data_IF_971780906485
#
_entry.id   IF_971780906485
#
_cell.length_a   1.000
_cell.length_b   1.000
_cell.length_c   1.000
_cell.angle_alpha   90.00
_cell.angle_beta   90.00
_cell.angle_gamma   90.00
#
_symmetry.space_group_name_H-M   'P 1'
#
loop_
_entity.id
_entity.type
_entity.pdbx_description
1 polymer ?
#
# COMPACT_ATOMS: atom_id res chain seq x y z
N UNK A 1 1.39 30.01 -11.43
CA UNK A 1 0.67 28.62 -10.19
C UNK A 1 1.29 29.06 -9.09
N UNK A 2 0.33 29.55 -8.34
CA UNK A 2 0.73 29.23 -6.85
C UNK A 2 -0.19 28.33 -5.84
N UNK A 3 0.76 27.89 -5.33
CA UNK A 3 0.62 27.07 -3.85
C UNK A 3 0.24 27.50 -2.82
N UNK A 4 -1.00 27.26 -2.38
CA UNK A 4 -0.93 28.07 -0.72
C UNK A 4 -1.38 26.60 0.10
N UNK A 5 -0.95 26.61 1.52
CA UNK A 5 -1.50 26.06 2.33
C UNK A 5 -2.55 26.50 2.88
N UNK A 6 -3.58 26.00 3.80
CA UNK A 6 -4.81 26.35 4.56
C UNK A 6 -5.49 24.75 5.15
N UNK A 7 -5.45 25.00 6.62
CA UNK A 7 -6.30 25.16 7.46
C UNK A 7 -7.32 25.62 7.34
N UNK A 8 -8.55 24.45 7.74
CA UNK A 8 -10.14 24.72 7.56
C UNK A 8 -10.53 25.43 8.68
N UNK A 9 -11.49 26.30 8.68
CA UNK A 9 -12.31 26.96 9.78
C UNK A 9 -13.40 25.60 9.96
N UNK A 10 -13.34 25.64 11.73
CA UNK A 10 -14.37 24.86 12.03
C UNK A 10 -16.15 25.07 11.59
N UNK A 11 -16.24 26.22 10.76
CA UNK A 11 -17.33 26.73 10.06
C UNK A 11 -17.94 25.86 9.16
N UNK A 12 -17.00 25.55 8.37
CA UNK A 12 -16.82 24.78 6.66
C UNK A 12 -17.25 23.48 7.21
N UNK A 13 -17.91 22.71 6.28
CA UNK A 13 -18.76 21.42 6.43
C UNK A 13 -17.49 20.52 6.46
N UNK A 14 -18.17 19.64 7.16
CA UNK A 14 -16.49 17.96 8.05
C UNK A 14 -16.37 17.31 6.18
N UNK A 15 -14.89 17.29 6.35
CA UNK A 15 -14.12 16.84 4.85
C UNK A 15 -15.02 15.46 4.90
N UNK A 16 -14.72 14.79 5.94
CA UNK A 16 -14.94 13.00 6.36
C UNK A 16 -16.67 12.80 5.70
N UNK A 17 -17.54 13.96 5.46
CA UNK A 17 -19.10 13.10 4.97
C UNK A 17 -19.03 14.46 3.35
N UNK A 18 -18.28 14.99 3.00
CA UNK A 18 -17.93 16.06 1.61
C UNK A 18 -18.28 15.10 0.82
N UNK A 19 -19.62 14.94 -0.28
CA UNK A 19 -19.91 14.09 -1.21
C UNK A 19 -20.13 12.90 -0.77
N UNK A 20 -20.32 12.16 0.46
CA UNK A 20 -21.19 10.82 0.40
C UNK A 20 -22.07 10.99 0.55
N UNK A 21 -23.16 11.84 1.28
CA UNK A 21 -24.04 11.71 0.66
C UNK A 21 -25.06 11.57 -0.46
N UNK A 22 -24.34 12.60 -1.23
CA UNK A 22 -24.26 12.51 -2.59
C UNK A 22 -24.03 10.74 -3.07
N UNK A 23 -22.82 10.45 -2.91
CA UNK A 23 -22.38 9.18 -3.26
C UNK A 23 -23.25 8.01 -2.59
N UNK A 24 -24.13 8.08 -1.92
CA UNK A 24 -25.15 7.02 -1.22
C UNK A 24 -26.32 7.16 -2.21
N UNK A 25 -26.84 8.48 -2.63
CA UNK A 25 -27.72 8.80 -3.07
C UNK A 25 -27.55 8.30 -5.12
N UNK A 26 -26.84 8.64 -5.15
CA UNK A 26 -26.23 8.12 -6.72
C UNK A 26 -25.55 6.47 -6.95
N UNK A 27 -25.27 5.89 -6.35
CA UNK A 27 -24.82 4.91 -5.93
C UNK A 27 -24.62 3.63 -7.29
N UNK A 28 -26.36 3.70 -7.56
CA UNK A 28 -26.31 2.62 -8.62
C UNK A 28 -25.92 3.81 -9.89
N UNK A 29 -25.99 5.07 -10.07
CA UNK A 29 -24.78 5.11 -11.73
C UNK A 29 -23.61 4.98 -11.41
N UNK A 30 -22.94 4.70 -10.01
CA UNK A 30 -21.71 4.13 -9.90
C UNK A 30 -21.60 2.70 -9.98
N UNK A 31 -22.03 1.66 -10.53
CA UNK A 31 -22.10 0.46 -10.96
C UNK A 31 -21.61 0.48 -11.86
N UNK A 32 -21.47 1.77 -13.28
CA UNK A 32 -20.63 1.40 -14.17
C UNK A 32 -19.27 1.16 -13.76
N UNK A 33 -18.31 1.45 -12.56
CA UNK A 33 -17.30 1.48 -12.46
C UNK A 33 -17.40 -0.04 -11.89
N UNK A 34 -18.36 -0.50 -11.58
CA UNK A 34 -18.42 -2.12 -10.94
C UNK A 34 -17.48 -3.45 -12.17
N UNK A 35 -18.07 -3.31 -13.31
CA UNK A 35 -17.05 -4.53 -13.87
C UNK A 35 -15.51 -4.60 -13.64
N UNK A 36 -14.88 -3.33 -13.77
CA UNK A 36 -13.50 -2.98 -13.32
C UNK A 36 -12.94 -3.84 -11.69
N UNK A 37 -13.69 -3.69 -10.59
CA UNK A 37 -13.29 -4.91 -9.82
C UNK A 37 -13.81 -5.66 -9.95
N UNK A 38 -14.85 -6.02 -10.50
CA UNK A 38 -15.24 -7.37 -10.78
C UNK A 38 -14.01 -8.65 -11.58
N UNK A 39 -13.82 -7.78 -12.47
CA UNK A 39 -12.57 -8.61 -13.79
C UNK A 39 -11.08 -8.45 -12.65
N UNK A 40 -10.75 -7.78 -11.56
CA UNK A 40 -9.88 -7.99 -10.98
C UNK A 40 -9.91 -9.05 -9.44
N UNK A 41 -11.53 -8.81 -9.23
CA UNK A 41 -11.79 -10.10 -7.91
C UNK A 41 -11.70 -11.59 -8.97
N UNK A 42 -12.23 -11.67 -9.98
CA UNK A 42 -12.24 -12.88 -11.02
C UNK A 42 -10.97 -13.55 -11.02
N UNK A 43 -9.66 -12.54 -11.76
CA UNK A 43 -8.33 -13.08 -11.56
C UNK A 43 -7.85 -13.28 -10.27
N UNK A 44 -8.08 -13.00 -9.34
CA UNK A 44 -7.59 -13.44 -7.67
C UNK A 44 -8.51 -14.50 -7.18
N UNK A 45 -9.00 -14.62 -7.63
CA UNK A 45 -10.28 -15.99 -7.26
C UNK A 45 -9.67 -16.64 -8.40
N UNK A 46 -9.27 -16.86 -9.52
CA UNK A 46 -8.60 -17.50 -9.99
C UNK A 46 -7.19 -17.90 -10.22
N UNK A 47 -6.75 -17.05 -9.61
CA UNK A 47 -5.21 -17.67 -8.56
C UNK A 47 -5.46 -18.55 -7.31
N UNK A 48 -6.82 -18.44 -6.59
CA UNK A 48 -7.14 -19.66 -5.45
C UNK A 48 -7.62 -20.98 -5.82
N UNK A 49 -8.11 -21.21 -6.74
CA UNK A 49 -8.77 -22.48 -7.70
C UNK A 49 -7.54 -22.80 -8.67
N UNK A 50 -6.79 -22.03 -8.92
CA UNK A 50 -5.77 -22.69 -9.55
C UNK A 50 -4.42 -23.08 -8.77
N UNK A 51 -5.08 -22.93 -7.27
CA UNK A 51 -4.24 -23.76 -6.11
C UNK A 51 -2.90 -22.91 -6.12
N UNK A 52 -2.52 -21.10 -6.52
CA UNK A 52 -1.57 -21.19 -6.92
C UNK A 52 -1.29 -19.71 -5.67
N UNK A 53 -1.75 -20.14 -4.51
CA UNK A 53 -1.88 -18.84 -3.32
C UNK A 53 -0.62 -18.49 -2.65
N UNK A 54 0.26 -19.44 -3.02
CA UNK A 54 1.91 -18.88 -2.84
C UNK A 54 2.35 -17.62 -3.90
N UNK A 55 2.01 -17.49 -5.11
CA UNK A 55 1.80 -16.21 -5.80
C UNK A 55 1.20 -15.18 -5.35
N UNK A 56 -0.10 -14.71 -4.05
CA UNK A 56 -0.19 -13.77 -2.71
C UNK A 56 0.41 -13.49 -2.04
N UNK A 57 1.58 -14.48 -1.46
CA UNK A 57 2.31 -14.08 0.05
C UNK A 57 3.03 -12.85 -0.40
N UNK A 58 3.33 -12.39 -1.47
CA UNK A 58 4.14 -10.91 -0.99
C UNK A 58 3.77 -10.00 -0.69
N UNK A 59 2.47 -10.68 -1.08
CA UNK A 59 1.28 -9.45 -1.18
C UNK A 59 0.11 -9.28 0.18
N UNK A 60 0.30 -10.03 1.31
CA UNK A 60 -0.53 -10.29 2.39
C UNK A 60 -1.10 -9.00 2.88
N UNK A 61 -0.48 -8.01 3.18
CA UNK A 61 -0.79 -6.44 3.87
C UNK A 61 -2.07 -5.90 2.67
N UNK A 62 -1.82 -5.95 1.48
CA UNK A 62 -3.01 -5.67 0.06
C UNK A 62 -3.97 -6.59 0.55
N UNK A 63 -3.87 -7.57 0.46
CA UNK A 63 -4.67 -8.85 0.54
C UNK A 63 -5.87 -8.37 1.91
N UNK A 64 -5.03 -7.97 3.20
CA UNK A 64 -5.51 -7.83 4.08
C UNK A 64 -6.69 -6.81 4.00
N UNK A 65 -5.97 -5.49 3.10
CA UNK A 65 -6.73 -4.28 3.14
C UNK A 65 -7.84 -4.47 2.03
N UNK A 66 -7.82 -5.38 1.17
CA UNK A 66 -8.63 -5.29 0.14
C UNK A 66 -9.97 -6.00 0.76
N UNK A 67 -9.87 -7.07 1.94
CA UNK A 67 -11.03 -7.82 2.79
C UNK A 67 -11.32 -6.73 3.45
N UNK A 68 -10.87 -5.86 4.60
CA UNK A 68 -11.31 -4.91 5.09
C UNK A 68 -11.76 -4.02 4.37
N UNK A 69 -11.88 -3.01 3.48
CA UNK A 69 -12.21 -2.57 2.56
C UNK A 69 -13.93 -2.78 1.61
N UNK A 70 -13.16 -4.29 1.55
CA UNK A 70 -14.68 -4.99 0.81
C UNK A 70 -15.93 -5.17 2.32
N UNK A 71 -15.32 -5.30 3.47
CA UNK A 71 -16.18 -5.30 4.52
C UNK A 71 -17.23 -4.23 4.89
N UNK A 72 -16.15 -3.08 4.57
CA UNK A 72 -16.79 -1.54 4.61
C UNK A 72 -17.36 -0.70 3.55
N UNK A 73 -17.30 -1.74 2.36
CA UNK A 73 -18.16 -1.24 1.18
C UNK A 73 -19.35 -1.97 1.70
N UNK A 74 -20.01 -3.15 1.63
CA UNK A 74 -20.65 -3.78 2.00
C UNK A 74 -21.46 -3.47 3.30
N UNK A 75 -21.16 -2.94 4.57
CA UNK A 75 -21.34 -2.10 5.32
C UNK A 75 -22.33 -0.53 5.19
N UNK A 76 -21.26 0.34 4.26
CA UNK A 76 -21.70 1.15 3.89
C UNK A 76 -22.72 1.45 3.32
N UNK A 77 -23.02 0.40 1.95
CA UNK A 77 -24.14 0.37 0.81
C UNK A 77 -25.27 -0.50 1.89
N UNK A 78 -24.95 -1.05 2.97
CA UNK A 78 -26.09 -1.93 3.83
C UNK A 78 -26.90 -0.87 4.77
N UNK A 79 -26.18 0.31 5.34
CA UNK A 79 -26.97 1.36 6.37
C UNK A 79 -27.94 2.26 5.54
N UNK A 80 -28.94 2.24 5.59
CA UNK A 80 -30.41 3.47 5.60
C UNK A 80 -29.86 4.37 6.55
N UNK A 81 -30.10 5.49 6.00
CA UNK A 81 -30.34 6.57 6.89
C UNK A 81 -31.14 6.96 7.35
N UNK A 82 -31.69 7.38 9.21
CA UNK A 82 -32.70 7.59 9.82
C UNK A 82 -32.24 6.27 11.02
N UNK A 83 -32.03 6.05 11.20
CA UNK A 83 -31.66 5.16 12.13
C UNK A 83 -30.90 5.29 13.46
N UNK A 84 -31.44 4.78 14.84
CA UNK A 84 -30.80 5.31 16.45
C UNK A 84 -29.06 5.65 16.35
N UNK A 85 -29.16 6.31 17.41
CA UNK A 85 -28.19 7.41 17.56
C UNK A 85 -26.38 6.10 17.63
N UNK A 86 -26.39 5.12 18.33
CA UNK A 86 -25.88 4.30 18.04
C UNK A 86 -24.88 3.52 16.35
N UNK A 87 -25.72 4.08 16.05
CA UNK A 87 -25.68 3.87 14.27
C UNK A 87 -25.33 5.18 13.36
N UNK A 88 -25.85 5.83 14.01
CA UNK A 88 -24.79 7.24 13.20
C UNK A 88 -23.20 7.43 14.09
N UNK A 89 -23.00 7.03 15.34
CA UNK A 89 -21.80 6.77 15.72
C UNK A 89 -20.57 5.88 14.72
N UNK A 90 -21.47 4.73 14.73
CA UNK A 90 -20.95 3.53 13.81
C UNK A 90 -20.57 4.04 12.46
N UNK A 91 -21.72 4.81 11.43
CA UNK A 91 -21.78 5.20 10.77
C UNK A 91 -20.29 6.50 10.28
N UNK A 92 -20.10 7.25 11.15
CA UNK A 92 -19.10 8.30 11.56
C UNK A 92 -17.36 7.28 11.44
N UNK A 93 -17.81 6.29 11.81
CA UNK A 93 -16.40 5.93 11.78
C UNK A 93 -16.10 4.92 10.70
N UNK A 94 -17.32 4.83 10.17
CA UNK A 94 -16.97 3.78 9.05
C UNK A 94 -16.56 4.99 7.65
N UNK A 95 -16.95 6.17 7.32
CA UNK A 95 -16.57 7.27 7.21
C UNK A 95 -15.43 7.95 7.41
N UNK A 96 -15.41 7.71 8.75
CA UNK A 96 -13.30 7.87 8.59
C UNK A 96 -13.08 7.14 8.06
N UNK A 97 -12.59 5.62 8.56
CA UNK A 97 -12.00 4.59 7.55
C UNK A 97 -11.84 4.67 6.18
N UNK A 98 -13.20 4.80 5.50
CA UNK A 98 -13.34 5.00 3.93
C UNK A 98 -11.96 6.51 3.58
N UNK A 99 -12.57 7.42 4.45
CA UNK A 99 -12.08 8.68 3.80
C UNK A 99 -10.17 8.44 4.21
N UNK A 100 -9.83 7.38 5.23
CA UNK A 100 -8.55 7.53 5.37
C UNK A 100 -7.81 6.12 4.50
N UNK A 101 -8.76 5.78 4.00
CA UNK A 101 -8.52 4.00 2.89
C UNK A 101 -7.17 4.49 2.07
N UNK A 102 -7.58 5.87 1.31
CA UNK A 102 -6.23 5.90 0.16
C UNK A 102 -5.08 6.48 1.18
N UNK A 103 -5.20 6.98 2.26
CA UNK A 103 -3.63 7.22 3.22
C UNK A 103 -3.36 6.03 3.29
N UNK A 104 -4.20 4.98 4.07
CA UNK A 104 -3.53 3.87 4.48
C UNK A 104 -2.82 3.07 3.31
N UNK A 105 -3.24 2.80 2.12
CA UNK A 105 -2.64 2.50 0.96
C UNK A 105 -1.22 3.35 0.79
N UNK A 106 -1.34 4.65 1.18
CA UNK A 106 -0.18 5.11 0.55
C UNK A 106 0.94 4.98 1.79
N UNK A 107 0.47 4.98 2.87
CA UNK A 107 1.37 4.32 4.32
C UNK A 107 1.95 3.22 3.69
N UNK A 108 1.38 2.02 3.23
CA UNK A 108 2.03 0.93 3.00
C UNK A 108 3.08 1.22 2.13
N UNK A 109 2.64 1.39 1.40
CA UNK A 109 3.67 1.52 0.05
C UNK A 109 5.14 2.81 1.10
N UNK A 110 5.02 3.85 1.22
CA UNK A 110 5.62 4.08 2.28
C UNK A 110 6.52 2.98 3.25
N UNK A 111 5.57 2.39 3.81
CA UNK A 111 6.60 1.85 4.85
C UNK A 111 7.55 0.42 4.62
N UNK A 112 6.74 -0.32 3.01
CA UNK A 112 7.71 -0.85 2.42
C UNK A 112 8.90 -0.69 1.52
N UNK A 113 8.63 0.44 0.75
CA UNK A 113 9.88 1.64 0.28
C UNK A 113 10.60 1.84 1.43
N UNK A 114 10.41 2.49 2.67
CA UNK A 114 11.35 3.09 4.02
C UNK A 114 12.36 1.84 4.41
N UNK A 115 11.13 0.62 4.51
CA UNK A 115 11.92 -0.87 5.15
C UNK A 115 13.09 -1.10 4.11
N UNK A 116 12.94 -1.04 2.68
CA UNK A 116 13.94 -1.60 1.64
C UNK A 116 14.77 -0.59 1.47
N UNK A 117 15.15 0.78 1.45
CA UNK A 117 15.33 1.64 1.56
C UNK A 117 16.83 1.99 2.18
N UNK A 118 16.55 1.56 3.14
CA UNK A 118 17.17 2.19 4.74
C UNK A 118 17.59 0.82 5.02
N UNK A 119 17.04 -0.58 3.97
CA UNK A 119 17.43 -1.96 5.17
C UNK A 119 17.56 -2.06 6.12
N UNK A 120 16.13 -1.71 6.98
CA UNK A 120 15.86 -2.21 8.32
C UNK A 120 15.52 -3.84 8.20
N UNK A 121 16.70 -4.37 9.08
CA UNK A 121 16.27 -5.67 9.57
C UNK A 121 16.07 -5.47 11.10
N UNK A 122 16.38 -5.27 12.08
CA UNK A 122 15.68 -5.03 13.22
C UNK A 122 16.50 -4.06 13.98
N UNK A 123 15.70 -3.34 14.71
CA UNK A 123 15.85 -2.34 15.83
C UNK A 123 15.96 -2.51 17.29
N UNK A 124 17.45 -2.32 17.70
CA UNK A 124 17.76 -2.28 19.04
C UNK A 124 17.52 -1.86 19.93
N UNK A 125 16.59 -1.22 21.13
CA UNK A 125 16.38 0.00 21.54
C UNK A 125 17.34 -0.35 23.23
N UNK A 126 18.71 -0.18 22.98
CA UNK A 126 19.53 -0.42 24.44
C UNK A 126 18.98 0.56 25.69
N UNK A 127 18.18 1.28 25.78
CA UNK A 127 17.50 1.60 27.04
C UNK A 127 16.24 0.87 27.79
N UNK A 128 15.98 0.11 27.02
CA UNK A 128 14.47 -0.73 27.38
C UNK A 128 14.96 -1.87 27.43
N UNK A 129 15.71 -2.47 26.27
CA UNK A 129 16.72 -3.80 26.01
C UNK A 129 15.15 -4.55 25.24
N UNK A 130 14.85 -3.37 24.17
CA UNK A 130 13.67 -4.19 23.34
C UNK A 130 14.20 -4.57 21.69
N UNK A 131 14.06 -5.63 20.90
CA UNK A 131 14.27 -6.30 20.10
C UNK A 131 12.97 -5.89 19.29
N UNK A 132 12.77 -4.89 18.19
CA UNK A 132 11.98 -4.89 17.15
C UNK A 132 12.08 -5.71 16.19
N UNK A 133 11.64 -6.41 15.12
CA UNK A 133 11.57 -7.02 14.47
C UNK A 133 10.76 -5.92 13.13
N UNK A 134 11.74 -6.18 11.91
CA UNK A 134 10.73 -5.85 10.73
C UNK A 134 9.43 -5.40 10.48
N UNK A 135 8.65 -6.91 10.98
CA UNK A 135 6.97 -6.96 11.57
C UNK A 135 6.83 -5.74 12.12
N UNK A 136 7.09 -5.93 13.40
CA UNK A 136 6.88 -5.22 14.71
C UNK A 136 7.30 -3.41 14.04
N UNK A 137 8.29 -3.31 13.59
CA UNK A 137 8.73 -2.04 13.03
C UNK A 137 7.60 -1.12 12.21
N UNK A 138 6.60 -2.48 10.75
CA UNK A 138 5.82 -1.85 9.96
C UNK A 138 4.73 -1.61 10.91
N UNK A 139 3.88 -2.30 11.83
CA UNK A 139 3.05 -1.97 12.71
C UNK A 139 3.04 -1.17 13.35
N UNK A 140 4.23 -0.62 14.25
CA UNK A 140 4.50 0.75 15.03
C UNK A 140 4.11 1.91 13.78
N UNK A 141 5.10 2.15 12.34
CA UNK A 141 4.71 2.57 11.41
C UNK A 141 3.30 3.12 10.97
N UNK A 142 2.75 1.91 11.08
CA UNK A 142 1.58 2.39 10.45
C UNK A 142 0.36 2.95 11.40
N UNK A 143 0.63 2.56 12.97
CA UNK A 143 0.15 3.42 13.49
C UNK A 143 0.33 4.83 13.57
N UNK A 144 1.61 5.37 13.55
CA UNK A 144 1.94 6.14 13.74
C UNK A 144 1.46 7.35 12.38
N UNK A 145 1.35 6.77 11.28
CA UNK A 145 0.99 7.76 10.24
C UNK A 145 0.15 7.45 10.48
N UNK A 146 -1.23 6.86 11.29
CA UNK A 146 -2.68 6.83 11.38
C UNK A 146 -2.83 7.71 12.25
N UNK A 147 -1.92 8.43 13.32
CA UNK A 147 -2.26 9.57 14.45
C UNK A 147 -1.77 10.61 13.66
N UNK A 148 -0.36 10.48 12.32
CA UNK A 148 -0.09 11.78 12.21
C UNK A 148 -1.49 12.23 11.13
N UNK A 149 -2.15 11.00 10.49
CA UNK A 149 -3.35 11.41 9.46
C UNK A 149 -4.67 12.02 10.24
N UNK A 150 -4.74 11.48 11.51
CA UNK A 150 -5.80 12.25 12.32
C UNK A 150 -5.43 13.89 12.99
N UNK A 151 -4.31 14.24 13.27
CA UNK A 151 -3.75 15.23 13.40
C UNK A 151 -4.18 16.45 12.38
N UNK A 152 -3.61 15.94 10.64
CA UNK A 152 -3.65 16.32 9.41
C UNK A 152 -4.90 16.12 8.50
N UNK A 153 -6.11 15.91 10.09
CA UNK A 153 -7.21 15.70 8.80
C UNK A 153 -7.99 16.81 7.97
N UNK A 154 -7.80 18.31 8.64
CA UNK A 154 -8.49 19.37 8.03
C UNK A 154 -7.28 20.07 7.50
N UNK A 155 -6.42 19.46 7.39
CA UNK A 155 -5.36 20.03 5.81
C UNK A 155 -5.65 19.89 4.18
N UNK A 156 -5.17 21.14 3.51
CA UNK A 156 -5.37 20.85 2.26
C UNK A 156 -4.53 22.00 1.51
N UNK A 157 -3.87 21.37 0.49
CA UNK A 157 -2.82 22.40 -0.08
C UNK A 157 -3.87 22.87 -1.56
N UNK A 158 -3.95 24.05 -1.60
CA UNK A 158 -4.73 24.87 -2.79
C UNK A 158 -4.05 25.50 -3.97
N UNK A 159 -3.84 24.55 -4.41
CA UNK A 159 -3.06 24.77 -5.97
C UNK A 159 -4.30 25.92 -7.08
N UNK A 160 -3.68 27.20 -6.73
CA UNK A 160 -4.03 28.51 -8.22
C UNK A 160 -3.44 28.48 -9.39
N UNK A 161 -4.35 27.79 -10.17
CA UNK A 161 -4.10 28.05 -11.68
C UNK A 161 -5.01 29.43 -12.09
N UNK A 162 -4.26 30.41 -12.62
CA UNK A 162 -5.09 31.59 -13.16
C UNK A 162 -6.33 31.92 -12.21
N UNK A 163 -7.89 31.46 -12.66
CA UNK A 163 -8.89 31.54 -11.55
C UNK A 163 -9.55 30.66 -11.30
N UNK A 164 -8.66 29.25 -11.45
CA UNK A 164 -8.76 28.10 -10.40
C UNK A 164 -8.54 27.54 -9.54
N UNK A 165 -9.19 26.78 -8.49
CA UNK A 165 -8.64 26.92 -7.13
C UNK A 165 -8.85 25.01 -6.92
N UNK A 166 -7.75 24.74 -6.74
CA UNK A 166 -7.80 22.79 -6.63
C UNK A 166 -7.45 22.85 -5.13
N UNK A 167 -8.01 22.10 -4.55
CA UNK A 167 -7.92 21.84 -3.02
C UNK A 167 -7.45 20.24 -3.29
N UNK A 168 -5.96 20.00 -2.94
CA UNK A 168 -5.56 19.10 -2.89
C UNK A 168 -5.61 18.67 -1.13
N UNK A 169 -5.61 16.94 -0.50
CA UNK A 169 -5.73 16.57 0.49
C UNK A 169 -3.77 16.48 0.74
N UNK A 170 -3.58 17.42 1.71
CA UNK A 170 -2.17 17.71 1.95
C UNK A 170 -1.53 16.21 2.63
N UNK A 171 -1.70 15.38 3.02
CA UNK A 171 -1.25 14.57 3.94
C UNK A 171 -1.34 13.13 2.63
N UNK A 172 -2.57 13.26 1.97
CA UNK A 172 -2.30 12.25 0.80
C UNK A 172 -1.46 12.69 -0.34
N UNK A 173 -1.19 14.03 -0.72
CA UNK A 173 -0.07 14.60 -1.63
C UNK A 173 1.59 14.56 -0.75
N UNK A 174 1.43 15.03 0.70
CA UNK A 174 2.78 14.79 1.18
C UNK A 174 3.28 13.31 1.01
N UNK A 175 2.96 12.15 1.24
CA UNK A 175 3.08 10.71 1.21
C UNK A 175 2.97 10.30 -0.03
N UNK A 176 2.53 10.81 -0.82
CA UNK A 176 2.80 10.40 -2.43
C UNK A 176 4.04 10.67 -2.99
N UNK A 177 4.33 12.36 -2.46
CA UNK A 177 5.55 12.81 -2.94
C UNK A 177 6.75 11.97 -2.46
N UNK A 178 6.51 11.75 -1.10
CA UNK A 178 7.67 11.13 -0.35
C UNK A 178 7.94 9.55 -0.51
N UNK A 179 6.87 9.28 -1.58
CA UNK A 179 6.45 7.71 -1.76
C UNK A 179 7.42 7.72 -3.45
N UNK A 180 6.91 8.84 -4.39
CA UNK A 180 7.89 8.51 -5.11
C UNK A 180 9.34 9.31 -5.47
N UNK A 181 9.70 10.00 -3.95
CA UNK A 181 11.06 10.18 -3.52
C UNK A 181 11.94 8.99 -3.20
N UNK A 182 11.41 8.29 -2.06
CA UNK A 182 11.88 6.94 -1.90
C UNK A 182 12.04 5.78 -2.64
N UNK A 183 10.96 5.74 -3.91
CA UNK A 183 10.94 4.91 -5.08
C UNK A 183 12.24 5.48 -6.25
N UNK A 184 12.58 6.52 -6.57
CA UNK A 184 13.71 7.08 -6.75
C UNK A 184 14.98 6.51 -6.17
N UNK A 185 15.29 7.32 -5.17
CA UNK A 185 16.51 6.15 -4.45
C UNK A 185 16.66 5.01 -4.16
N UNK A 186 15.31 4.27 -4.61
CA UNK A 186 15.31 2.87 -4.37
C UNK A 186 15.76 2.21 -5.65
N UNK A 187 15.77 2.56 -7.21
CA UNK A 187 15.41 2.70 -8.13
C UNK A 187 17.28 3.04 -8.66
N UNK A 188 17.48 4.18 -7.95
CA UNK A 188 18.99 4.50 -7.88
C UNK A 188 20.17 3.45 -7.07
N UNK A 189 19.67 3.08 -5.83
CA UNK A 189 20.61 1.99 -4.96
C UNK A 189 20.34 0.81 -5.75
N UNK A 190 19.34 0.38 -6.34
CA UNK A 190 18.88 -0.74 -6.98
C UNK A 190 20.44 -1.09 -8.25
N UNK A 191 19.99 0.46 -9.05
CA UNK A 191 21.20 0.15 -10.06
C UNK A 191 23.03 0.04 -9.62
N UNK A 192 23.09 0.10 -8.36
CA UNK A 192 24.17 0.49 -8.10
C UNK A 192 24.69 -1.11 -7.36
N UNK A 193 24.28 -1.35 -6.04
CA UNK A 193 24.51 -2.80 -5.85
C UNK A 193 23.50 -4.08 -5.88
N UNK A 194 22.22 -3.68 -6.81
CA UNK A 194 21.71 -4.86 -7.53
C UNK A 194 20.27 -4.69 -6.19
N UNK A 195 19.16 -5.61 -6.54
CA UNK A 195 17.93 -5.80 -4.92
C UNK A 195 18.24 -6.83 -5.12
N UNK A 196 17.57 -7.06 -3.30
CA UNK A 196 17.24 -8.99 -3.42
C UNK A 196 15.75 -8.81 -3.77
N UNK A 197 16.00 -10.77 -4.00
CA UNK A 197 14.91 -11.59 -4.48
C UNK A 197 13.31 -10.63 -3.71
N UNK A 198 12.98 -10.63 -2.73
CA UNK A 198 12.08 -10.59 -2.16
C UNK A 198 11.46 -8.80 -1.86
N UNK A 199 12.87 -8.34 -2.25
CA UNK A 199 12.52 -6.58 -2.73
C UNK A 199 12.23 -5.81 -3.92
N UNK A 200 12.33 -7.05 -4.76
CA UNK A 200 11.65 -7.16 -6.60
C UNK A 200 10.26 -6.85 -5.92
N UNK A 201 9.21 -7.63 -5.61
CA UNK A 201 8.47 -7.60 -5.30
C UNK A 201 7.41 -6.33 -5.06
N UNK A 202 8.70 -5.98 -3.85
CA UNK A 202 7.99 -4.47 -2.98
C UNK A 202 8.28 -3.41 -4.36
N UNK A 203 9.33 -3.35 -5.03
CA UNK A 203 9.34 -2.20 -6.28
C UNK A 203 8.61 -2.59 -7.25
N UNK A 204 8.54 -3.68 -7.48
CA UNK A 204 7.45 -3.92 -8.93
C UNK A 204 5.69 -3.54 -8.46
N UNK A 205 5.48 -3.63 -6.98
CA UNK A 205 4.12 -3.40 -6.52
C UNK A 205 4.16 -2.08 -6.24
N UNK A 206 4.87 -1.42 -5.91
CA UNK A 206 5.18 0.13 -5.42
C UNK A 206 5.43 1.39 -7.01
N UNK A 207 5.62 0.83 -7.89
CA UNK A 207 5.98 1.57 -9.15
C UNK A 207 4.37 1.21 -9.60
N UNK A 208 3.64 0.55 -9.51
CA UNK A 208 2.56 -0.12 -10.03
C UNK A 208 1.09 0.82 -9.38
N UNK A 209 1.24 0.38 -8.08
CA UNK A 209 0.34 1.17 -7.58
C UNK A 209 0.52 2.63 -7.47
N UNK A 210 1.72 3.50 -7.10
CA UNK A 210 2.07 4.64 -7.38
C UNK A 210 1.65 5.17 -8.75
N UNK A 211 2.09 4.57 -10.29
CA UNK A 211 1.41 4.91 -11.27
C UNK A 211 0.20 4.91 -11.12
N UNK A 212 -0.75 4.06 -11.06
CA UNK A 212 -2.31 4.62 -11.26
C UNK A 212 -2.77 5.31 -10.17
N UNK A 213 -2.23 4.92 -8.94
CA UNK A 213 -2.86 6.41 -8.04
C UNK A 213 -2.56 7.93 -8.98
N UNK A 214 -1.12 8.03 -9.52
CA UNK A 214 -1.24 9.21 -10.34
C UNK A 214 -1.44 9.16 -11.37
N UNK A 215 -2.14 8.25 -12.24
CA UNK A 215 -3.35 8.59 -13.16
C UNK A 215 -4.18 9.22 -13.12
N UNK A 216 -4.99 8.53 -11.54
CA UNK A 216 -6.33 8.46 -11.29
C UNK A 216 -6.49 10.38 -10.54
N UNK A 217 -5.20 10.52 -9.93
CA UNK A 217 -5.08 11.93 -9.79
C UNK A 217 -5.23 12.82 -10.71
N UNK A 218 -4.37 12.86 -11.50
CA UNK A 218 -4.42 13.09 -13.20
C UNK A 218 -5.25 13.01 -13.26
N UNK A 219 -6.31 11.99 -13.76
CA UNK A 219 -7.55 11.82 -14.27
C UNK A 219 -8.63 13.05 -13.46
N UNK A 220 -8.70 13.41 -12.34
CA UNK A 220 -9.45 13.82 -11.51
C UNK A 220 -8.91 15.86 -11.67
N UNK A 221 -7.66 16.02 -11.62
CA UNK A 221 -7.11 17.21 -12.13
C UNK A 221 -7.84 17.50 -13.42
N UNK A 222 -7.39 16.83 -14.59
CA UNK A 222 -8.15 17.04 -15.79
C UNK A 222 -9.56 17.26 -16.16
N UNK A 223 -10.82 16.46 -15.27
CA UNK A 223 -11.79 16.42 -15.01
C UNK A 223 -11.87 17.81 -14.40
N UNK A 224 -11.36 18.18 -13.48
CA UNK A 224 -11.91 19.80 -12.61
C UNK A 224 -11.42 21.07 -14.01
N UNK A 225 -10.40 20.82 -14.19
CA UNK A 225 -9.92 21.99 -15.19
C UNK A 225 -10.55 21.87 -16.53
N UNK A 226 -10.79 21.07 -17.06
CA UNK A 226 -12.05 20.95 -18.12
C UNK A 226 -13.52 21.28 -18.03
N UNK A 227 -13.93 21.83 -16.59
CA UNK A 227 -15.26 21.73 -16.14
C UNK A 227 -15.81 20.39 -16.82
N UNK A 228 -15.45 19.51 -16.89
CA UNK A 228 -16.33 18.29 -17.20
C UNK A 228 -17.67 18.17 -16.80
N UNK A 229 -18.83 18.18 -17.68
CA UNK A 229 -19.74 17.99 -17.46
C UNK A 229 -20.71 16.62 -16.71
N UNK A 230 -20.32 16.51 -15.82
CA UNK A 230 -20.51 14.84 -15.27
C UNK A 230 -21.79 15.16 -14.46
N UNK A 231 -22.75 14.11 -15.11
CA UNK A 231 -23.92 14.15 -13.98
C UNK A 231 -23.31 13.35 -12.72
N UNK A 232 -22.42 12.97 -12.04
CA UNK A 232 -21.91 13.01 -11.04
C UNK A 232 -20.98 14.04 -10.79
N UNK A 233 -20.56 14.71 -9.04
CA UNK A 233 -20.37 15.79 -8.43
C UNK A 233 -19.05 15.19 -8.94
N UNK A 234 -17.85 16.08 -9.09
CA UNK A 234 -16.47 15.65 -8.96
C UNK A 234 -16.20 15.41 -7.49
N UNK A 235 -16.53 15.40 -6.17
CA UNK A 235 -16.35 14.84 -5.30
C UNK A 235 -16.65 13.51 -4.76
N UNK A 236 -17.00 12.99 -6.26
CA UNK A 236 -17.67 11.30 -6.30
C UNK A 236 -16.20 10.48 -6.41
N UNK A 237 -15.09 11.08 -6.92
CA UNK A 237 -13.99 10.37 -7.64
C UNK A 237 -13.29 9.97 -6.69
N UNK A 238 -13.07 10.30 -5.53
CA UNK A 238 -12.10 9.38 -4.22
C UNK A 238 -13.20 8.79 -4.01
N UNK A 239 -14.57 8.32 -3.69
CA UNK A 239 -15.41 7.44 -3.31
C UNK A 239 -15.51 6.07 -4.46
N UNK A 240 -15.82 6.71 -5.31
CA UNK A 240 -15.18 5.95 -6.64
C UNK A 240 -14.68 4.97 -6.98
N UNK A 241 -12.77 5.66 -6.81
CA UNK A 241 -11.43 5.24 -6.60
C UNK A 241 -11.17 3.82 -5.60
N UNK A 242 -12.06 4.43 -4.00
CA UNK A 242 -11.81 3.44 -3.09
C UNK A 242 -12.69 2.74 -3.20
N UNK A 243 -13.86 2.88 -3.82
CA UNK A 243 -15.07 1.59 -3.59
C UNK A 243 -14.19 0.38 -4.81
N UNK A 244 -14.27 0.98 -5.86
CA UNK A 244 -14.17 0.04 -7.14
C UNK A 244 -12.82 -0.19 -7.78
N UNK A 245 -11.87 0.54 -7.31
CA UNK A 245 -10.26 0.56 -7.99
C UNK A 245 -9.37 -0.14 -6.98
N UNK A 246 -8.93 0.37 -5.68
CA UNK A 246 -7.52 0.84 -5.16
C UNK A 246 -7.60 -0.39 -4.44
N UNK A 247 -8.35 -0.81 -3.95
CA UNK A 247 -8.54 -2.23 -2.89
C UNK A 247 -8.50 -3.35 -4.07
N UNK A 248 -8.38 -3.52 -4.95
CA UNK A 248 -7.96 -4.33 -6.17
C UNK A 248 -6.85 -4.19 -6.85
N UNK A 249 -6.25 -2.84 -7.18
CA UNK A 249 -5.22 -2.61 -7.90
C UNK A 249 -4.33 -3.44 -7.97
N UNK A 250 -3.76 -4.47 -6.91
CA UNK A 250 -2.43 -5.23 -6.10
C UNK A 250 -2.63 -6.26 -7.08
N UNK A 251 -3.83 -6.84 -7.52
CA UNK A 251 -3.50 -7.65 -7.95
C UNK A 251 -2.73 -7.88 -9.48
N UNK A 252 -2.89 -6.97 -9.96
CA UNK A 252 -2.15 -6.12 -11.10
C UNK A 252 -0.98 -6.52 -10.96
N UNK A 253 -0.24 -6.24 -9.73
CA UNK A 253 1.12 -6.33 -9.42
C UNK A 253 1.09 -8.14 -9.62
N UNK A 254 0.42 -8.74 -8.87
CA UNK A 254 0.08 -10.33 -8.58
C UNK A 254 0.91 -10.88 -10.06
N UNK A 255 -0.27 -10.52 -10.70
CA UNK A 255 0.25 -11.18 -12.68
C UNK A 255 1.21 -10.49 -12.83
N UNK A 256 1.83 -9.38 -12.91
CA UNK A 256 3.12 -8.72 -13.68
C UNK A 256 3.98 -9.63 -12.80
N UNK A 257 4.19 -9.72 -11.77
CA UNK A 257 5.40 -10.54 -10.74
C UNK A 257 5.39 -11.77 -11.50
N UNK A 258 4.14 -12.78 -12.04
CA UNK A 258 4.17 -13.76 -11.80
C UNK A 258 4.26 -14.30 -13.30
N UNK A 259 4.39 -12.91 -14.11
CA UNK A 259 4.87 -13.43 -15.75
C UNK A 259 6.14 -14.32 -16.11
N UNK A 260 5.87 -15.17 -17.03
CA UNK A 260 7.64 -15.54 -17.32
C UNK A 260 8.81 -14.85 -17.09
N UNK A 261 8.82 -13.68 -17.89
CA UNK A 261 9.88 -12.90 -18.53
C UNK A 261 9.87 -12.09 -16.91
N UNK A 262 9.25 -11.75 -15.73
CA UNK A 262 9.83 -11.18 -14.66
C UNK A 262 10.40 -12.05 -14.18
N UNK A 263 9.67 -13.22 -13.58
CA UNK A 263 9.93 -14.18 -12.72
C UNK A 263 11.61 -14.88 -12.80
N UNK A 264 11.75 -14.38 -14.38
CA UNK A 264 13.34 -15.38 -14.79
C UNK A 264 14.28 -13.83 -14.59
N UNK A 265 13.46 -12.61 -14.59
CA UNK A 265 14.50 -11.45 -14.16
C UNK A 265 14.59 -11.27 -12.67
N UNK A 266 13.42 -11.72 -11.96
CA UNK A 266 13.56 -11.71 -10.35
C UNK A 266 14.62 -13.04 -10.14
N UNK A 267 14.61 -14.09 -10.61
CA UNK A 267 15.57 -14.76 -10.80
C UNK A 267 17.21 -14.81 -10.79
N UNK A 268 17.27 -13.71 -11.75
CA UNK A 268 18.93 -13.52 -12.10
C UNK A 268 18.79 -12.57 -10.97
N UNK A 269 18.15 -11.70 -10.42
CA UNK A 269 18.85 -11.25 -9.06
C UNK A 269 19.09 -11.64 -8.06
N UNK A 270 18.59 -12.82 -7.95
CA UNK A 270 19.18 -13.54 -6.53
C UNK A 270 20.58 -14.96 -7.06
N UNK A 271 20.77 -14.45 -8.65
CA UNK A 271 22.21 -15.20 -9.13
C UNK A 271 22.90 -14.01 -8.21
N UNK A 272 22.93 -12.59 -8.44
CA UNK A 272 23.69 -11.71 -9.12
C UNK A 272 24.13 -11.04 -6.98
N UNK A 273 23.31 -11.34 -6.56
CA UNK A 273 23.35 -11.24 -5.21
C UNK A 273 24.04 -12.03 -3.81
N UNK A 274 24.07 -13.00 -4.49
CA UNK A 274 24.65 -14.32 -4.15
C UNK A 274 26.26 -14.70 -4.45
N UNK A 275 26.66 -13.60 -5.48
CA UNK A 275 27.88 -13.37 -5.45
C UNK A 275 28.58 -12.18 -4.71
N UNK A 276 27.91 -11.67 -4.55
CA UNK A 276 28.46 -10.43 -3.75
C UNK A 276 28.60 -10.69 -2.25
N UNK A 277 28.54 -11.74 -1.93
CA UNK A 277 27.93 -12.23 -0.78
C UNK A 277 29.84 -13.05 -0.30
N UNK A 278 30.72 -12.65 -0.94
CA UNK A 278 32.02 -13.18 -0.36
C UNK A 278 32.40 -12.90 0.50
N UNK A 279 32.38 -13.53 1.67
CA UNK A 279 32.80 -13.21 3.47
C UNK A 279 33.98 -12.96 3.22
N UNK A 280 34.64 -12.05 3.42
CA UNK A 280 36.14 -12.31 3.49
C UNK A 280 36.33 -13.09 4.72
N UNK A 281 37.22 -14.11 4.42
CA UNK A 281 37.62 -15.45 5.37
C UNK A 281 38.35 -14.68 6.39
N UNK A 282 38.43 -13.49 7.18
CA UNK A 282 38.97 -13.45 8.26
C UNK A 282 38.42 -13.01 9.98
N UNK A 283 37.52 -14.14 10.28
CA UNK A 283 37.12 -14.10 11.66
C UNK A 283 37.79 -15.10 12.01
N UNK A 284 38.98 -14.70 12.67
CA UNK A 284 39.96 -15.32 13.52
C UNK A 284 39.32 -16.29 14.16
N UNK A 285 40.06 -18.01 14.02
CA UNK A 285 39.78 -18.54 15.12
C UNK A 285 40.27 -18.02 16.35
N UNK A 286 38.86 -17.78 17.47
CA UNK A 286 39.17 -17.63 18.81
C UNK A 286 38.41 -19.18 19.23
N UNK A 287 38.83 -20.88 19.27
CA UNK A 287 38.40 -21.85 19.92
C UNK A 287 37.61 -21.62 21.02
N UNK A 288 36.60 -21.43 21.47
CA UNK A 288 35.82 -21.92 22.78
C UNK A 288 36.11 -23.32 23.31
N UNK A 289 36.40 -23.58 24.43
CA UNK A 289 36.68 -24.92 24.98
C UNK A 289 35.12 -25.45 25.09
N UNK A 290 35.40 -27.33 24.36
CA UNK A 290 34.46 -28.00 24.54
C UNK A 290 33.86 -28.28 25.51
N UNK A 291 32.21 -27.60 25.17
CA UNK A 291 31.30 -28.14 26.06
C UNK A 291 30.36 -28.88 25.54
N UNK A 292 29.84 -29.99 25.30
CA UNK A 292 29.21 -31.57 24.97
C UNK A 292 27.98 -31.17 25.04
N UNK A 293 27.22 -31.12 24.00
CA UNK A 293 25.77 -32.22 23.94
C UNK A 293 24.88 -31.54 22.84
N UNK A 294 24.45 -32.25 21.66
CA UNK A 294 23.46 -32.48 20.47
C UNK A 294 23.06 -31.22 19.28
N UNK A 295 24.40 -31.57 18.52
CA UNK A 295 23.84 -31.00 17.06
C UNK A 295 22.79 -31.95 16.76
N UNK A 296 21.21 -31.40 16.48
CA UNK A 296 20.40 -31.81 15.89
C UNK A 296 20.84 -31.50 14.32
N UNK A 297 21.00 -32.52 13.34
CA UNK A 297 21.75 -32.83 12.16
C UNK A 297 20.20 -32.72 11.23
N UNK A 298 20.18 -31.68 10.60
CA UNK A 298 19.12 -31.98 9.73
C UNK A 298 19.59 -32.05 8.03
N UNK A 299 20.08 -33.56 8.60
CA UNK A 299 20.52 -34.62 7.14
C UNK A 299 18.69 -34.35 6.13
N UNK A 300 18.98 -34.12 4.92
CA UNK A 300 17.87 -33.85 3.97
C UNK A 300 18.07 -35.26 3.20
N UNK A 301 16.92 -35.86 3.49
CA UNK A 301 16.22 -37.80 2.90
C UNK A 301 16.75 -37.51 1.20
N UNK A 302 17.41 -36.66 0.75
CA UNK A 302 17.67 -36.48 -0.69
C UNK A 302 18.78 -37.06 -1.03
N UNK A 303 19.68 -37.21 -0.08
CA UNK A 303 20.99 -37.68 -0.32
C UNK A 303 21.68 -39.31 -0.56
N UNK A 304 20.53 -40.38 -0.17
CA UNK A 304 20.41 -41.76 0.13
C UNK A 304 20.15 -42.19 -1.00
N UNK A 305 19.71 -42.50 -1.90
CA UNK A 305 19.14 -43.25 -3.16
C UNK A 305 19.98 -42.94 -4.56
N UNK A 306 20.79 -43.24 -4.77
CA UNK A 306 22.24 -43.30 -5.76
C UNK A 306 23.45 -44.14 -5.32
N UNK A 307 23.74 -45.08 -4.64
CA UNK A 307 24.47 -46.14 -4.91
C UNK A 307 23.89 -47.61 -4.76
N UNK A 308 23.45 -48.02 -5.72
CA UNK A 308 22.90 -49.52 -5.79
C UNK A 308 22.96 -49.99 -6.93
#
# INVERSE_FOLDING_TARGET
MNLRYRYRNVSEPNVVSEGFKEFQMNFVDTLTHFPVSLFLIGLYILKIYRKQTAHLSPFLSFHILMYASVIINIYTISMKPGISVFLNVLLFWILTLFYLFNYIILSHIFIDLFVVVFQVTNVYFKTCDIHITRRNIKCVLIVVLIVFRLVFLSDYLVLSISDWEINLDFSNGSIHLINILLLIILIIQWKISGIHQKDSFILINSIIMLLLITIFQVITIFKHVLKYNSDLPLSFDKFIYNVYYFPYLWIISVYICNFKTVQTWIQNQRKRTSITAVVPESLIVVRPQRIDETVVSNLSVSELETVM
#
